data_IF_534750071384
#
_entry.id   IF_534750071384
#
_cell.length_a   1.000
_cell.length_b   1.000
_cell.length_c   1.000
_cell.angle_alpha   90.00
_cell.angle_beta   90.00
_cell.angle_gamma   90.00
#
_symmetry.space_group_name_H-M   'P 1'
#
loop_
_entity.id
_entity.type
_entity.pdbx_description
1 polymer ?
#
# COMPACT_ATOMS: atom_id res chain seq x y z
N UNK A 1 55.16 -22.58 -48.39
CA UNK A 1 54.53 -21.68 -49.22
C UNK A 1 53.44 -22.52 -49.35
N UNK A 2 52.07 -21.93 -49.42
CA UNK A 2 50.75 -22.68 -49.18
C UNK A 2 50.91 -23.84 -47.63
N UNK A 3 49.61 -23.83 -47.21
CA UNK A 3 48.39 -22.61 -46.56
C UNK A 3 48.20 -23.34 -45.14
N UNK A 4 48.41 -22.10 -44.14
CA UNK A 4 48.17 -22.82 -42.59
C UNK A 4 46.58 -22.43 -42.17
N UNK A 5 45.61 -23.04 -43.14
CA UNK A 5 44.37 -22.70 -42.42
C UNK A 5 43.70 -24.21 -42.47
N UNK A 6 43.18 -24.56 -42.06
CA UNK A 6 42.40 -26.27 -42.22
C UNK A 6 42.64 -27.33 -41.68
N UNK A 7 43.39 -27.11 -40.55
CA UNK A 7 43.30 -28.61 -40.03
C UNK A 7 43.52 -28.57 -37.91
N UNK A 8 42.91 -27.62 -37.55
CA UNK A 8 42.19 -27.70 -36.42
C UNK A 8 41.07 -27.82 -36.11
N UNK A 9 40.33 -28.45 -36.04
CA UNK A 9 38.92 -28.23 -35.54
C UNK A 9 38.83 -29.43 -34.96
N UNK A 10 38.05 -29.77 -33.36
CA UNK A 10 38.45 -30.70 -33.00
C UNK A 10 39.40 -31.05 -31.46
N UNK A 11 38.77 -30.13 -30.33
CA UNK A 11 39.04 -30.68 -28.97
C UNK A 11 39.59 -29.82 -28.12
N UNK A 12 38.54 -28.43 -27.69
CA UNK A 12 39.01 -27.77 -26.31
C UNK A 12 37.63 -28.58 -25.71
N UNK A 13 37.87 -29.53 -24.75
CA UNK A 13 36.78 -29.34 -23.66
C UNK A 13 36.58 -29.16 -22.66
N UNK A 14 35.13 -27.46 -22.68
CA UNK A 14 34.83 -27.07 -21.62
C UNK A 14 35.82 -27.70 -20.33
N UNK A 15 36.37 -27.25 -19.18
CA UNK A 15 36.98 -27.34 -18.04
C UNK A 15 35.82 -27.30 -17.04
N UNK A 16 35.99 -28.38 -16.17
CA UNK A 16 35.17 -28.72 -15.28
C UNK A 16 35.05 -27.53 -14.30
N UNK A 17 35.22 -26.22 -14.72
CA UNK A 17 35.57 -25.00 -14.03
C UNK A 17 33.59 -24.20 -14.59
N UNK A 18 33.59 -23.95 -15.33
CA UNK A 18 32.83 -23.49 -15.85
C UNK A 18 31.49 -23.57 -15.28
N UNK A 19 31.00 -25.27 -15.15
CA UNK A 19 29.75 -26.07 -14.48
C UNK A 19 29.93 -25.63 -13.24
N UNK A 20 31.08 -25.78 -12.14
CA UNK A 20 31.16 -25.26 -10.84
C UNK A 20 30.47 -23.95 -10.71
N UNK A 21 30.74 -23.04 -11.44
CA UNK A 21 30.49 -21.26 -11.36
C UNK A 21 29.08 -21.51 -11.99
N UNK A 22 28.59 -22.30 -12.76
CA UNK A 22 27.28 -22.04 -13.45
C UNK A 22 26.21 -22.84 -12.19
N UNK A 23 26.85 -24.19 -11.68
CA UNK A 23 25.60 -24.57 -10.85
C UNK A 23 25.85 -23.79 -9.25
N UNK A 24 26.94 -23.03 -8.74
CA UNK A 24 27.01 -21.82 -7.74
C UNK A 24 26.19 -21.20 -7.62
N UNK A 25 26.05 -20.86 -9.36
CA UNK A 25 24.84 -19.62 -9.64
C UNK A 25 23.36 -19.68 -9.65
N UNK A 26 23.27 -21.42 -10.06
CA UNK A 26 21.95 -21.85 -9.95
C UNK A 26 21.47 -22.45 -8.22
N UNK A 27 20.83 -21.45 -7.53
CA UNK A 27 20.24 -22.28 -6.26
C UNK A 27 20.72 -20.76 -4.88
N UNK A 28 20.90 -19.57 -5.69
CA UNK A 28 21.03 -18.65 -4.42
C UNK A 28 19.26 -18.54 -3.86
N UNK A 29 18.97 -19.46 -2.85
CA UNK A 29 17.48 -18.87 -2.54
C UNK A 29 17.14 -17.56 -2.65
N UNK A 30 16.17 -17.31 -3.23
CA UNK A 30 15.57 -16.04 -2.83
C UNK A 30 15.26 -15.99 -1.65
N UNK A 31 15.22 -14.32 -1.27
CA UNK A 31 15.25 -13.98 0.25
C UNK A 31 13.64 -13.40 -0.05
N UNK A 32 12.76 -14.75 0.11
CA UNK A 32 11.51 -14.38 0.42
C UNK A 32 11.23 -13.50 2.04
N UNK A 33 11.38 -13.17 2.90
CA UNK A 33 11.12 -12.72 4.26
C UNK A 33 11.36 -11.02 3.97
N UNK A 34 11.71 -10.57 2.69
CA UNK A 34 11.28 -8.79 1.94
C UNK A 34 10.13 -8.85 2.19
N UNK A 35 9.45 -10.03 1.26
CA UNK A 35 8.02 -9.89 1.36
C UNK A 35 7.06 -10.65 2.60
N UNK A 36 5.38 -9.88 2.77
CA UNK A 36 4.78 -10.35 3.49
C UNK A 36 4.45 -11.65 3.62
N UNK A 37 4.11 -12.34 1.99
CA UNK A 37 3.84 -13.98 1.97
C UNK A 37 5.13 -14.62 1.68
N UNK A 38 5.28 -15.93 1.59
CA UNK A 38 6.85 -16.58 1.20
C UNK A 38 6.03 -16.98 -0.40
N UNK A 39 5.10 -16.94 -0.80
CA UNK A 39 4.57 -17.64 -1.64
C UNK A 39 3.83 -16.53 -2.23
N UNK A 40 2.89 -17.20 -3.54
CA UNK A 40 1.91 -15.92 -4.47
C UNK A 40 1.03 -16.39 -3.43
N UNK A 41 0.13 -14.69 -3.70
CA UNK A 41 -0.75 -15.10 -3.14
C UNK A 41 -2.02 -16.02 -3.71
N UNK A 42 -3.36 -16.37 -2.77
CA UNK A 42 -3.67 -17.99 -2.96
C UNK A 42 -5.00 -17.50 -4.49
N UNK A 43 -4.93 -18.37 -5.62
CA UNK A 43 -5.67 -18.23 -6.84
C UNK A 43 -6.89 -17.94 -6.37
N UNK A 44 -7.01 -18.43 -4.94
CA UNK A 44 -9.10 -18.31 -4.49
C UNK A 44 -8.95 -17.65 -2.98
N UNK A 45 -9.92 -16.79 -3.22
CA UNK A 45 -10.28 -16.82 -1.91
C UNK A 45 -11.74 -16.78 -1.24
N UNK A 46 -12.60 -17.17 -0.04
CA UNK A 46 -13.82 -17.36 0.28
C UNK A 46 -13.50 -16.46 1.53
N UNK A 47 -14.99 -15.56 0.70
CA UNK A 47 -15.40 -13.80 1.86
C UNK A 47 -16.96 -14.51 2.03
N UNK A 48 -16.89 -14.09 3.35
CA UNK A 48 -18.96 -13.70 3.37
C UNK A 48 -19.90 -13.76 2.68
N UNK A 49 -19.28 -13.20 1.06
CA UNK A 49 -20.42 -13.13 -0.17
C UNK A 49 -19.85 -13.82 -1.17
N UNK A 50 -18.76 -14.97 -1.07
CA UNK A 50 -18.67 -15.61 -1.99
C UNK A 50 -17.17 -15.82 -2.17
N UNK A 51 -17.04 -16.86 -3.26
CA UNK A 51 -15.71 -17.26 -3.76
C UNK A 51 -15.61 -16.31 -4.60
N UNK A 52 -14.21 -16.12 -4.31
CA UNK A 52 -13.43 -15.01 -5.83
C UNK A 52 -12.47 -15.61 -6.21
N UNK A 53 -11.58 -15.33 -7.30
CA UNK A 53 -10.61 -15.51 -7.98
C UNK A 53 -9.34 -14.45 -7.92
N UNK A 54 -8.18 -14.92 -8.06
CA UNK A 54 -7.14 -13.44 -7.75
C UNK A 54 -7.32 -13.53 -9.50
N UNK A 55 -7.24 -11.59 -9.85
CA UNK A 55 -7.33 -11.19 -10.80
C UNK A 55 -5.83 -11.10 -11.26
N UNK A 56 -5.62 -9.55 -10.18
CA UNK A 56 -4.46 -9.28 -10.23
C UNK A 56 -3.77 -8.88 -8.83
N UNK A 57 -2.07 -8.59 -9.00
CA UNK A 57 -1.91 -8.09 -8.02
C UNK A 57 -1.52 -6.88 -7.69
N UNK A 58 -1.67 -6.17 -7.44
CA UNK A 58 -0.97 -4.58 -6.92
C UNK A 58 -0.15 -4.25 -6.39
N UNK A 59 0.67 -5.06 -5.45
CA UNK A 59 1.88 -4.72 -4.24
C UNK A 59 2.38 -5.35 -3.61
N UNK A 60 3.28 -6.48 -3.64
CA UNK A 60 3.67 -7.20 -2.71
C UNK A 60 4.79 -6.80 -2.15
N UNK A 61 4.72 -6.31 -0.74
CA UNK A 61 6.31 -5.36 0.14
C UNK A 61 6.13 -6.49 1.25
N UNK A 62 6.77 -5.81 2.36
CA UNK A 62 7.02 -6.73 3.15
C UNK A 62 6.40 -6.92 4.42
N UNK A 63 4.79 -5.48 4.07
CA UNK A 63 4.18 -5.68 5.24
C UNK A 63 3.14 -6.39 4.62
N UNK A 64 2.69 -6.37 3.56
CA UNK A 64 1.25 -6.66 2.77
C UNK A 64 1.69 -6.73 1.37
N UNK A 65 0.74 -7.79 1.07
CA UNK A 65 0.42 -8.05 -0.52
C UNK A 65 -0.79 -7.62 -1.18
N UNK A 66 -1.10 -7.05 -1.81
CA UNK A 66 -2.64 -6.39 -2.07
C UNK A 66 -2.84 -7.19 -3.12
N UNK A 67 -3.98 -7.40 -3.58
CA UNK A 67 -4.64 -7.99 -4.54
C UNK A 67 -5.66 -7.53 -5.17
N UNK A 68 -6.37 -8.07 -6.26
CA UNK A 68 -7.23 -7.49 -6.99
C UNK A 68 -8.29 -9.10 -7.02
N UNK A 69 -9.27 -9.37 -6.76
CA UNK A 69 -10.26 -10.50 -6.80
C UNK A 69 -11.42 -9.93 -7.20
N UNK A 70 -11.90 -10.87 -8.25
CA UNK A 70 -13.21 -11.17 -9.05
C UNK A 70 -13.62 -11.93 -8.44
N UNK A 71 -15.37 -12.15 -8.19
CA UNK A 71 -16.36 -12.89 -7.46
C UNK A 71 -16.26 -14.07 -9.01
N UNK A 72 -16.61 -15.09 -8.12
CA UNK A 72 -16.62 -16.61 -9.26
C UNK A 72 -18.01 -16.75 -8.64
N UNK A 73 -18.05 -17.17 -7.74
CA UNK A 73 -19.24 -17.50 -7.12
C UNK A 73 -19.90 -16.94 -6.13
N UNK A 74 -21.38 -16.66 -6.05
CA UNK A 74 -22.01 -15.43 -5.24
C UNK A 74 -22.57 -16.66 -4.09
N UNK A 75 -22.49 -16.08 -2.59
CA UNK A 75 -23.58 -16.48 -1.44
C UNK A 75 -24.76 -16.18 -1.26
N UNK A 76 -24.71 -14.58 -1.67
CA UNK A 76 -25.92 -13.83 -1.17
C UNK A 76 -25.86 -12.65 -2.13
N UNK A 77 -27.17 -11.60 -2.44
CA UNK A 77 -27.29 -10.75 -2.94
C UNK A 77 -26.67 -9.57 -3.39
N UNK A 78 -25.75 -9.26 -1.77
CA UNK A 78 -24.86 -8.36 -1.67
C UNK A 78 -23.43 -8.83 -2.16
N UNK A 79 -22.97 -9.70 -2.44
CA UNK A 79 -21.96 -9.60 -3.18
C UNK A 79 -21.02 -8.88 -3.92
N UNK A 80 -20.13 -8.45 -3.67
CA UNK A 80 -18.99 -7.42 -4.36
C UNK A 80 -18.88 -8.11 -5.57
N UNK A 81 -19.31 -7.53 -6.49
CA UNK A 81 -18.49 -8.48 -8.09
C UNK A 81 -16.59 -7.85 -7.84
N UNK A 82 -15.88 -7.19 -7.27
CA UNK A 82 -14.42 -7.44 -7.19
C UNK A 82 -14.36 -6.83 -5.96
N UNK A 83 -13.05 -7.15 -5.31
CA UNK A 83 -12.32 -6.68 -4.04
C UNK A 83 -10.79 -6.83 -3.74
N UNK A 84 -10.85 -5.73 -3.31
CA UNK A 84 -9.12 -5.51 -3.11
C UNK A 84 -8.85 -6.13 -1.65
N UNK A 85 -7.95 -7.43 -2.02
CA UNK A 85 -7.38 -8.55 -0.74
C UNK A 85 -6.23 -7.93 -0.02
N UNK A 86 -6.04 -7.49 1.11
CA UNK A 86 -5.01 -7.41 1.66
C UNK A 86 -4.26 -8.20 2.79
N UNK A 87 -3.07 -8.80 2.09
CA UNK A 87 -3.07 -10.25 2.72
C UNK A 87 -2.00 -9.48 3.86
N UNK A 88 -1.85 -9.63 5.44
CA UNK A 88 -0.84 -9.07 5.95
C UNK A 88 0.43 -10.69 5.96
N UNK A 89 1.75 -9.56 6.72
CA UNK A 89 2.94 -10.64 7.25
C UNK A 89 2.61 -12.10 7.34
N UNK A 90 2.94 -13.08 7.14
CA UNK A 90 2.59 -14.23 7.90
C UNK A 90 4.27 -14.62 8.21
N UNK A 91 4.98 -14.39 6.95
CA UNK A 91 6.54 -14.53 7.42
C UNK A 91 7.29 -14.37 8.80
N UNK A 92 8.00 -14.78 9.15
CA UNK A 92 8.59 -14.14 10.51
C UNK A 92 9.78 -13.27 9.83
N UNK A 93 10.71 -12.31 10.96
CA UNK A 93 11.40 -11.08 9.72
C UNK A 93 12.47 -11.83 10.92
N UNK A 94 13.83 -11.82 10.63
CA UNK A 94 15.30 -12.14 11.53
C UNK A 94 14.82 -13.18 12.71
N UNK A 95 14.25 -13.74 12.47
CA UNK A 95 13.54 -15.42 13.75
C UNK A 95 12.55 -14.56 14.32
N UNK A 96 12.01 -13.37 14.60
CA UNK A 96 10.82 -12.46 15.07
C UNK A 96 9.89 -12.99 14.45
N UNK A 97 8.60 -13.36 14.97
CA UNK A 97 7.00 -13.60 14.51
C UNK A 97 6.59 -12.10 14.16
N UNK A 98 6.41 -12.34 13.06
CA UNK A 98 5.53 -10.57 12.28
C UNK A 98 3.96 -11.36 13.11
N UNK A 99 3.62 -12.03 12.85
CA UNK A 99 1.92 -12.35 12.86
C UNK A 99 0.72 -11.59 13.73
N UNK A 100 1.29 -11.23 14.61
CA UNK A 100 0.55 -10.47 15.87
C UNK A 100 0.80 -9.35 15.45
N UNK A 101 1.53 -8.68 14.91
CA UNK A 101 1.70 -7.20 14.18
C UNK A 101 0.93 -7.03 12.95
N UNK A 102 0.65 -8.20 11.94
CA UNK A 102 -0.69 -8.05 10.98
C UNK A 102 -2.06 -8.67 11.52
N UNK A 103 -1.94 -9.08 12.53
CA UNK A 103 -3.47 -9.71 13.41
C UNK A 103 -3.97 -7.84 14.17
N UNK A 104 -3.01 -7.14 14.49
CA UNK A 104 -3.22 -6.20 15.68
C UNK A 104 -3.28 -5.41 14.20
N UNK A 105 -2.69 -4.90 13.24
CA UNK A 105 -3.36 -4.12 11.85
C UNK A 105 -4.85 -3.92 11.74
N UNK A 106 -5.01 -5.09 11.06
CA UNK A 106 -6.16 -6.07 11.00
C UNK A 106 -7.30 -5.83 11.55
N UNK A 107 -7.15 -6.25 13.03
CA UNK A 107 -8.13 -5.48 13.99
C UNK A 107 -8.14 -4.26 14.20
N UNK A 108 -7.18 -3.09 13.92
CA UNK A 108 -7.24 -2.10 13.42
C UNK A 108 -8.02 -1.49 12.53
N UNK A 109 -8.11 -1.79 11.56
CA UNK A 109 -8.64 -1.62 10.02
C UNK A 109 -9.68 -1.64 10.29
N UNK A 110 -10.25 -3.20 10.71
CA UNK A 110 -11.41 -3.77 10.93
C UNK A 110 -12.63 -2.76 11.49
N UNK A 111 -12.36 -2.12 12.88
CA UNK A 111 -12.58 -1.23 13.82
C UNK A 111 -12.88 0.10 13.34
N UNK A 112 -11.66 0.10 12.58
CA UNK A 112 -12.54 1.95 11.68
C UNK A 112 -13.16 1.72 10.57
N UNK A 113 -13.11 0.92 9.54
CA UNK A 113 -13.91 0.63 8.75
C UNK A 113 -16.02 0.07 8.81
N UNK A 114 -15.61 -0.77 10.26
CA UNK A 114 -17.06 -0.30 10.83
C UNK A 114 -17.31 0.93 11.99
N UNK A 115 -16.59 1.72 11.59
CA UNK A 115 -16.87 3.14 12.17
C UNK A 115 -16.99 3.96 10.80
N UNK A 116 -16.67 3.74 9.79
CA UNK A 116 -17.07 4.71 8.73
C UNK A 116 -18.07 3.90 7.82
N UNK A 117 -18.85 2.69 7.96
CA UNK A 117 -19.91 1.77 7.55
C UNK A 117 -21.18 2.72 7.33
N UNK A 118 -21.18 3.02 5.85
CA UNK A 118 -22.13 4.00 5.03
C UNK A 118 -21.52 4.98 4.71
N UNK A 119 -20.83 5.38 4.66
CA UNK A 119 -20.19 6.55 4.21
C UNK A 119 -19.82 6.57 2.76
N UNK A 120 -19.93 7.35 2.20
CA UNK A 120 -19.95 7.80 0.55
C UNK A 120 -18.37 7.71 0.69
N UNK A 121 -17.78 7.18 -0.21
CA UNK A 121 -16.65 7.67 -0.96
C UNK A 121 -15.29 6.91 0.47
N UNK A 122 -16.22 5.87 1.09
CA UNK A 122 -15.15 4.49 1.51
C UNK A 122 -15.88 3.48 1.06
N UNK A 123 -14.69 2.30 0.67
CA UNK A 123 -15.16 1.13 0.48
C UNK A 123 -15.89 0.39 1.00
N UNK A 124 -16.48 -0.44 0.84
CA UNK A 124 -17.20 -1.45 2.02
C UNK A 124 -16.29 -2.15 2.43
N UNK A 125 -16.48 -3.11 3.64
CA UNK A 125 -15.78 -3.94 4.14
C UNK A 125 -16.42 -4.69 3.67
N UNK A 126 -15.67 -6.06 2.92
CA UNK A 126 -16.20 -7.70 2.26
C UNK A 126 -15.70 -8.49 3.47
N UNK A 127 -14.97 -8.62 4.33
CA UNK A 127 -14.92 -9.59 5.26
C UNK A 127 -13.30 -9.77 5.51
N UNK A 128 -13.21 -10.60 6.35
CA UNK A 128 -11.44 -10.91 6.60
C UNK A 128 -11.43 -12.25 6.24
N UNK A 129 -10.03 -12.63 5.94
CA UNK A 129 -9.67 -13.78 5.70
C UNK A 129 -8.43 -14.37 6.78
N UNK A 130 -8.28 -15.64 7.02
CA UNK A 130 -6.92 -16.17 7.92
C UNK A 130 -5.67 -16.40 6.99
N UNK A 131 -4.63 -15.89 7.54
CA UNK A 131 -4.30 -15.72 9.05
C UNK A 131 -4.45 -14.38 9.85
N UNK A 132 -4.01 -13.18 8.27
CA UNK A 132 -3.82 -12.51 8.69
C UNK A 132 -4.02 -11.33 7.20
N UNK A 133 -5.57 -11.16 6.58
CA UNK A 133 -5.51 -10.93 6.17
C UNK A 133 -7.25 -9.91 6.30
N UNK A 134 -7.57 -9.03 5.12
CA UNK A 134 -8.92 -8.40 5.10
C UNK A 134 -9.14 -8.28 3.36
N UNK A 135 -9.90 -8.20 3.21
CA UNK A 135 -11.14 -7.55 1.81
C UNK A 135 -11.93 -5.98 2.13
N UNK A 136 -11.83 -5.67 1.31
CA UNK A 136 -12.79 -4.48 0.71
C UNK A 136 -13.05 -4.60 -0.39
N UNK A 137 -14.31 -3.74 -1.09
CA UNK A 137 -14.70 -3.29 -2.20
C UNK A 137 -13.39 -2.91 -3.24
N UNK A 138 -13.70 -2.70 -4.31
CA UNK A 138 -13.11 -2.79 -5.34
C UNK A 138 -13.49 -1.43 -5.77
N UNK A 139 -12.78 0.08 -6.12
CA UNK A 139 -13.45 0.89 -6.58
C UNK A 139 -13.10 1.11 -7.78
N UNK A 140 -13.69 1.05 -9.25
CA UNK A 140 -13.37 1.09 -10.39
C UNK A 140 -13.02 2.81 -10.55
N UNK A 141 -12.08 3.37 -10.25
CA UNK A 141 -11.77 4.86 -9.84
C UNK A 141 -9.88 4.59 -10.57
N UNK A 142 -9.38 5.94 -10.84
CA UNK A 142 -7.91 6.56 -10.81
C UNK A 142 -7.51 7.17 -9.69
N UNK A 143 -5.96 6.34 -9.16
CA UNK A 143 -5.53 7.40 -8.28
C UNK A 143 -5.18 8.77 -8.66
N UNK A 144 -5.47 10.16 -7.75
CA UNK A 144 -5.37 11.32 -8.15
C UNK A 144 -3.90 11.87 -8.71
N UNK A 145 -3.07 11.32 -8.48
CA UNK A 145 -1.40 11.39 -9.21
C UNK A 145 -1.67 10.57 -10.49
N UNK A 146 -2.40 9.71 -10.91
CA UNK A 146 -2.51 9.54 -12.42
C UNK A 146 -3.84 10.51 -13.50
N UNK A 147 -4.08 11.58 -12.64
CA UNK A 147 -4.63 12.46 -13.32
C UNK A 147 -3.89 13.65 -13.48
N UNK A 148 -4.13 13.43 -15.41
CA UNK A 148 -3.24 14.94 -15.63
C UNK A 148 -4.50 16.01 -14.97
N UNK A 149 -5.61 16.36 -14.92
CA UNK A 149 -6.35 17.13 -14.19
C UNK A 149 -7.28 16.89 -13.35
N UNK A 150 -7.72 16.65 -11.88
CA UNK A 150 -8.52 16.88 -11.24
C UNK A 150 -10.15 17.42 -11.31
N UNK A 151 -10.76 16.44 -11.47
CA UNK A 151 -12.56 16.89 -12.10
C UNK A 151 -13.10 18.14 -11.03
N UNK A 152 -13.72 19.49 -11.79
CA UNK A 152 -14.38 20.29 -11.20
C UNK A 152 -15.25 19.56 -9.77
N UNK A 153 -14.73 20.58 -9.04
CA UNK A 153 -15.41 20.20 -7.24
C UNK A 153 -14.70 19.37 -6.68
N UNK A 154 -13.76 18.44 -7.32
CA UNK A 154 -13.56 17.06 -6.82
C UNK A 154 -13.06 17.48 -5.24
N UNK A 155 -12.77 18.99 -5.09
CA UNK A 155 -11.58 19.13 -3.59
C UNK A 155 -12.83 19.31 -2.74
N UNK A 156 -14.47 20.01 -2.92
CA UNK A 156 -15.22 20.01 -2.43
C UNK A 156 -15.83 19.07 -1.80
N UNK A 157 -15.79 17.63 -2.57
CA UNK A 157 -16.64 16.27 -2.32
C UNK A 157 -15.44 15.63 -1.30
N UNK A 158 -14.25 16.15 -1.42
CA UNK A 158 -13.33 15.47 -0.41
C UNK A 158 -13.60 16.50 0.76
N UNK A 159 -13.56 17.58 1.22
CA UNK A 159 -13.98 18.14 1.80
C UNK A 159 -15.06 18.27 2.64
N UNK A 160 -16.28 17.48 1.94
CA UNK A 160 -17.37 17.01 2.64
C UNK A 160 -17.11 15.50 3.40
N UNK A 161 -16.19 14.66 2.47
CA UNK A 161 -15.69 13.16 2.65
C UNK A 161 -14.99 13.75 4.11
N UNK A 162 -14.27 14.45 4.26
CA UNK A 162 -13.52 14.49 6.09
C UNK A 162 -13.67 14.84 6.71
N UNK A 163 -14.79 15.94 6.91
CA UNK A 163 -15.89 16.32 7.89
C UNK A 163 -16.66 15.09 7.94
N UNK A 164 -17.43 14.45 7.00
CA UNK A 164 -18.17 13.18 7.69
C UNK A 164 -16.75 12.48 8.19
N UNK A 165 -16.00 11.93 8.17
CA UNK A 165 -14.95 10.90 8.87
C UNK A 165 -14.64 11.24 9.78
N UNK A 166 -14.08 12.94 10.36
CA UNK A 166 -14.08 13.55 11.26
C UNK A 166 -14.98 13.60 12.56
N UNK A 167 -16.33 13.74 11.64
CA UNK A 167 -17.37 13.63 12.85
C UNK A 167 -17.83 12.46 13.45
N UNK A 168 -17.20 11.42 12.71
CA UNK A 168 -17.21 10.19 13.40
C UNK A 168 -15.94 10.13 14.57
N UNK A 169 -15.16 11.12 14.75
CA UNK A 169 -13.95 11.20 15.63
C UNK A 169 -12.80 10.06 15.13
N UNK A 170 -12.61 10.45 13.80
CA UNK A 170 -11.17 9.43 13.16
C UNK A 170 -10.89 10.88 12.35
N UNK A 171 -9.26 10.89 12.82
CA UNK A 171 -8.00 11.24 11.92
C UNK A 171 -7.81 10.42 10.60
N UNK A 172 -8.06 11.57 9.50
CA UNK A 172 -7.33 9.89 8.00
C UNK A 172 -6.03 10.12 8.28
N UNK A 173 -5.32 10.57 8.67
CA UNK A 173 -3.53 10.53 9.04
C UNK A 173 -2.78 10.21 7.25
N UNK A 174 -3.38 10.27 5.97
CA UNK A 174 -2.55 9.87 5.20
C UNK A 174 -2.66 10.88 3.87
N UNK A 175 -3.74 11.81 4.13
CA UNK A 175 -4.06 12.73 3.08
C UNK A 175 -3.25 13.80 2.20
N UNK A 176 -1.77 13.40 2.33
CA UNK A 176 -0.68 13.68 2.14
C UNK A 176 0.02 12.84 0.57
N UNK A 177 -0.50 11.35 0.28
CA UNK A 177 -0.57 10.48 -0.50
C UNK A 177 -1.62 11.04 -1.63
N UNK A 178 -1.40 11.54 -2.51
CA UNK A 178 -2.55 11.69 -3.71
C UNK A 178 -3.25 10.15 -4.10
N UNK A 179 -1.50 9.20 -4.18
CA UNK A 179 -2.51 7.48 -5.01
C UNK A 179 -3.47 7.04 -3.53
N UNK A 180 -3.47 7.32 -2.56
CA UNK A 180 -4.71 7.15 -1.47
C UNK A 180 -5.85 8.07 -1.50
N UNK A 181 -6.10 8.76 -2.80
CA UNK A 181 -7.25 9.64 -3.27
C UNK A 181 -7.79 9.09 -4.58
N UNK A 182 -8.45 8.09 -4.73
CA UNK A 182 -9.08 7.02 -5.97
C UNK A 182 -10.15 8.44 -6.15
N UNK A 183 -10.81 8.31 -7.52
CA UNK A 183 -11.45 9.51 -8.23
C UNK A 183 -12.00 8.87 -9.42
N UNK A 184 -13.40 8.57 -9.31
CA UNK A 184 -14.64 7.92 -10.52
C UNK A 184 -14.30 8.29 -11.77
N UNK A 185 -14.84 7.84 -12.91
CA UNK A 185 -14.86 8.09 -13.85
C UNK A 185 -15.95 9.27 -13.66
N UNK A 186 -17.02 9.58 -12.78
CA UNK A 186 -18.19 10.03 -12.67
C UNK A 186 -17.66 11.46 -11.92
N UNK A 187 -16.35 11.55 -11.10
CA UNK A 187 -15.85 13.02 -10.72
C UNK A 187 -15.69 12.50 -9.16
N UNK A 188 -16.24 10.85 -8.28
CA UNK A 188 -16.54 10.90 -7.02
C UNK A 188 -14.99 10.35 -6.24
N UNK A 189 -15.23 10.98 -5.15
CA UNK A 189 -13.91 10.60 -4.31
C UNK A 189 -13.91 10.05 -3.73
N UNK A 190 -13.10 8.76 -3.89
CA UNK A 190 -12.90 7.78 -2.58
C UNK A 190 -11.39 7.74 -1.84
N UNK A 191 -11.18 7.95 -0.80
CA UNK A 191 -10.59 7.11 0.66
C UNK A 191 -10.13 5.94 0.61
N UNK A 192 -8.70 5.27 0.58
CA UNK A 192 -8.11 4.30 0.69
C UNK A 192 -7.24 4.41 1.41
N UNK A 193 -6.63 2.94 1.70
CA UNK A 193 -5.86 2.79 3.26
C UNK A 193 -5.93 3.50 4.03
N UNK A 194 -6.44 3.10 5.40
CA UNK A 194 -6.80 3.83 6.53
C UNK A 194 -5.83 2.71 7.85
N UNK A 195 -5.21 2.28 7.82
CA UNK A 195 -3.86 1.56 8.31
C UNK A 195 -2.87 2.82 9.92
N UNK A 196 -3.09 3.86 9.30
CA UNK A 196 -2.54 4.78 10.10
C UNK A 196 -3.54 5.77 10.57
N UNK A 197 -4.86 5.69 9.95
CA UNK A 197 -5.88 6.63 10.74
C UNK A 197 -6.30 6.34 12.33
N UNK A 198 -6.15 7.71 12.65
CA UNK A 198 -6.63 7.20 14.32
C UNK A 198 -7.84 7.27 14.51
N UNK A 199 -8.36 6.65 15.63
CA UNK A 199 -10.10 6.59 16.02
C UNK A 199 -10.16 7.18 17.35
N UNK A 200 -11.17 8.09 17.80
CA UNK A 200 -10.70 8.28 19.19
C UNK A 200 -11.52 6.75 20.23
N UNK A 201 -11.00 6.82 20.96
CA UNK A 201 -11.54 5.88 22.52
C UNK A 201 -12.56 6.48 23.55
N UNK A 202 -13.55 7.03 23.31
CA UNK A 202 -13.96 7.85 24.51
C UNK A 202 -14.15 6.99 25.45
N UNK A 203 -14.17 5.34 25.32
CA UNK A 203 -14.43 4.43 26.17
C UNK A 203 -13.40 4.35 27.44
N UNK A 204 -12.25 5.35 27.10
CA UNK A 204 -11.00 4.55 27.48
C UNK A 204 -11.26 5.92 28.92
N UNK A 205 -10.13 5.21 30.02
CA UNK A 205 -9.86 6.59 31.10
C UNK A 205 -9.21 6.90 30.88
N UNK A 206 -9.60 8.74 31.69
CA UNK A 206 -8.53 9.36 31.75
C UNK A 206 -7.02 8.97 32.54
N UNK A 207 -5.58 9.20 31.31
CA UNK A 207 -5.73 10.48 30.94
C UNK A 207 -5.66 10.02 29.50
N UNK A 208 -5.48 8.75 28.91
CA UNK A 208 -5.93 8.09 27.98
C UNK A 208 -6.18 8.91 26.90
N UNK A 209 -8.09 8.75 27.29
CA UNK A 209 -8.59 9.85 26.67
C UNK A 209 -8.31 11.00 25.84
N UNK A 210 -8.04 11.72 27.08
CA UNK A 210 -7.58 12.92 26.46
C UNK A 210 -6.53 13.32 25.66
N UNK A 211 -5.84 12.18 25.77
CA UNK A 211 -4.42 12.29 24.77
C UNK A 211 -4.91 11.98 23.71
N UNK A 212 -5.64 10.74 23.12
CA UNK A 212 -6.03 10.79 21.95
C UNK A 212 -7.00 11.26 21.05
N UNK A 213 -8.16 11.83 21.66
CA UNK A 213 -8.54 13.10 21.46
C UNK A 213 -7.67 14.08 21.01
N UNK A 214 -6.76 14.52 21.27
CA UNK A 214 -6.35 15.55 20.99
C UNK A 214 -4.95 15.57 19.52
N UNK A 215 -5.03 13.94 19.77
CA UNK A 215 -3.99 13.26 18.28
C UNK A 215 -5.03 12.75 17.70
N UNK A 216 -6.21 12.76 17.44
CA UNK A 216 -7.24 12.72 16.49
C UNK A 216 -7.07 14.41 15.97
N UNK A 217 -7.84 14.87 16.75
CA UNK A 217 -7.95 16.55 16.66
C UNK A 217 -6.83 16.86 16.09
N UNK A 218 -5.78 16.94 16.40
CA UNK A 218 -4.21 16.96 15.61
C UNK A 218 -4.45 16.31 14.20
N UNK A 219 -4.72 15.56 14.12
CA UNK A 219 -4.54 14.66 12.89
C UNK A 219 -5.74 14.98 11.60
N UNK A 220 -7.06 15.46 12.31
CA UNK A 220 -8.16 15.67 11.15
C UNK A 220 -7.76 17.37 10.85
N UNK A 221 -6.67 18.51 11.54
CA UNK A 221 -6.49 19.49 11.20
C UNK A 221 -5.13 19.27 10.17
N UNK A 222 -4.47 18.35 10.39
CA UNK A 222 -3.58 17.74 8.85
C UNK A 222 -3.61 17.39 7.98
N UNK A 223 -5.20 16.43 7.66
CA UNK A 223 -6.09 16.27 7.24
C UNK A 223 -5.94 16.97 6.12
N UNK A 224 -6.80 18.32 6.63
CA UNK A 224 -7.13 19.53 6.17
C UNK A 224 -6.39 20.39 5.22
N UNK A 225 -5.31 20.56 6.09
CA UNK A 225 -3.89 21.03 5.73
C UNK A 225 -3.42 20.38 4.20
N UNK A 226 -3.71 19.12 3.93
CA UNK A 226 -2.58 18.18 3.09
C UNK A 226 -4.35 18.71 1.98
N UNK A 227 -5.18 18.33 2.27
CA UNK A 227 -6.39 18.85 0.99
C UNK A 227 -6.35 20.15 0.68
N UNK A 228 -6.26 20.92 0.86
CA UNK A 228 -6.06 22.73 0.96
C UNK A 228 -4.52 22.54 0.11
N UNK A 229 -3.50 21.90 0.61
CA UNK A 229 -2.43 22.04 0.17
C UNK A 229 -2.67 21.37 -1.49
N UNK A 230 -3.43 20.21 -1.52
CA UNK A 230 -3.52 19.54 -3.22
C UNK A 230 -4.79 20.65 -3.86
N UNK A 231 -5.10 21.10 -3.34
CA UNK A 231 -6.32 21.98 -3.83
C UNK A 231 -5.38 23.26 -4.33
N UNK A 232 -4.33 23.80 -3.76
CA UNK A 232 -3.90 24.93 -4.05
C UNK A 232 -2.68 24.79 -5.26
N UNK A 233 -2.30 23.66 -5.05
CA UNK A 233 -1.28 22.84 -6.44
C UNK A 233 -1.86 22.58 -7.41
N UNK A 234 -2.70 22.11 -7.50
CA UNK A 234 -3.61 21.55 -8.55
C UNK A 234 -5.01 22.08 -9.30
N UNK A 235 -5.58 22.84 -8.19
CA UNK A 235 -6.67 23.57 -9.22
C UNK A 235 -6.40 24.99 -7.98
N UNK A 236 -5.50 25.87 -8.05
CA UNK A 236 -5.09 27.41 -7.38
C UNK A 236 -6.39 27.97 -7.87
N UNK A 237 -7.17 27.83 -8.90
CA UNK A 237 -7.83 28.50 -9.22
C UNK A 237 -9.50 28.45 -8.51
N UNK A 238 -9.91 27.33 -7.91
CA UNK A 238 -10.77 26.73 -7.11
C UNK A 238 -10.51 27.52 -5.75
N UNK A 239 -9.47 28.14 -5.26
CA UNK A 239 -8.99 27.94 -3.84
C UNK A 239 -9.83 29.01 -3.42
N UNK A 240 -10.32 29.38 -2.87
CA UNK A 240 -10.53 30.76 -1.46
C UNK A 240 -9.74 30.97 -0.80
N UNK A 241 -9.49 32.25 -0.21
CA UNK A 241 -8.97 32.85 0.50
C UNK A 241 -8.62 32.43 1.85
N UNK A 242 -9.85 31.99 2.26
CA UNK A 242 -9.56 30.67 3.49
C UNK A 242 -9.06 29.71 3.67
N UNK A 243 -9.32 28.63 2.67
CA UNK A 243 -8.62 27.85 1.87
C UNK A 243 -7.12 27.80 1.69
N UNK A 244 -6.72 28.99 1.56
CA UNK A 244 -5.32 28.96 1.15
C UNK A 244 -4.69 29.76 2.25
N UNK A 245 -5.37 30.31 3.33
CA UNK A 245 -4.68 30.26 4.85
C UNK A 245 -4.89 28.94 5.80
N UNK A 246 -5.55 28.36 5.18
CA UNK A 246 -5.41 26.82 6.38
C UNK A 246 -4.64 25.92 5.53
N UNK A 247 -3.81 25.84 4.12
CA UNK A 247 -2.92 25.53 3.27
C UNK A 247 -1.80 25.61 3.59
N UNK A 248 -1.76 26.66 4.33
CA UNK A 248 -0.14 27.27 5.12
C UNK A 248 0.17 27.15 6.13
N UNK A 249 -0.81 26.96 7.10
CA UNK A 249 -0.95 26.54 8.44
C UNK A 249 0.08 25.01 8.64
N UNK A 250 0.79 25.21 8.75
CA UNK A 250 1.92 24.20 8.99
C UNK A 250 1.89 23.86 10.63
N UNK A 251 1.84 22.64 10.73
CA UNK A 251 1.84 22.15 12.46
C UNK A 251 3.33 21.73 12.41
N UNK A 252 3.60 22.26 13.32
CA UNK A 252 5.16 21.83 13.98
C UNK A 252 5.62 20.32 13.91
N UNK A 253 4.71 19.40 14.51
CA UNK A 253 5.28 17.75 14.13
C UNK A 253 5.63 17.52 12.82
N UNK A 254 5.20 18.31 11.91
CA UNK A 254 5.93 17.93 10.78
C UNK A 254 6.93 18.05 10.15
N UNK A 255 7.69 18.85 11.35
CA UNK A 255 9.08 19.36 11.11
C UNK A 255 10.11 18.35 11.93
N UNK A 256 9.55 17.83 13.44
CA UNK A 256 10.00 16.93 13.98
C UNK A 256 9.99 15.21 13.30
N UNK A 257 8.95 15.34 12.84
CA UNK A 257 8.72 13.93 12.18
C UNK A 257 10.09 13.83 10.89
N UNK A 258 10.01 14.75 10.06
CA UNK A 258 11.32 14.67 9.03
C UNK A 258 12.65 14.13 9.90
N UNK A 259 13.07 15.16 11.10
CA UNK A 259 14.22 15.04 11.82
C UNK A 259 14.57 13.85 12.17
N UNK A 260 13.35 12.67 12.59
CA UNK A 260 13.20 11.49 13.40
C UNK A 260 13.49 10.85 11.76
N UNK A 261 12.72 10.92 10.88
CA UNK A 261 13.25 9.84 10.13
C UNK A 261 13.44 9.63 8.95
N UNK A 262 14.42 11.07 8.55
CA UNK A 262 15.19 10.88 7.62
C UNK A 262 16.59 10.23 7.30
N UNK A 263 16.84 9.82 8.77
CA UNK A 263 17.78 9.12 9.29
C UNK A 263 17.34 7.34 8.90
N UNK A 264 16.68 7.22 9.08
CA UNK A 264 15.98 5.62 8.71
C UNK A 264 15.98 5.13 7.57
N UNK A 265 14.82 6.04 6.84
CA UNK A 265 14.60 6.21 5.10
C UNK A 265 16.34 6.02 4.74
N UNK A 266 17.43 6.13 4.61
CA UNK A 266 18.60 6.48 4.34
C UNK A 266 19.04 5.04 4.80
N UNK A 267 18.94 4.92 6.13
CA UNK A 267 19.71 3.31 6.53
C UNK A 267 18.95 2.42 5.52
N UNK A 268 17.40 2.19 5.31
CA UNK A 268 16.71 1.33 5.18
C UNK A 268 17.10 1.49 3.30
N UNK A 269 16.95 2.49 2.78
CA UNK A 269 17.37 2.41 1.09
C UNK A 269 18.85 1.44 0.97
N UNK A 270 20.11 2.20 1.84
CA UNK A 270 21.30 1.55 1.84
C UNK A 270 21.07 0.02 1.99
N UNK A 271 20.17 -0.66 2.68
CA UNK A 271 20.30 -1.96 2.89
C UNK A 271 19.57 -2.76 2.01
N UNK A 272 18.52 -2.13 1.63
CA UNK A 272 17.60 -2.86 0.38
C UNK A 272 18.67 -2.98 -0.88
N UNK A 273 19.36 -1.26 -0.57
CA UNK A 273 20.18 -1.90 -2.45
C UNK A 273 21.19 -2.81 -2.31
N UNK A 274 21.34 -2.69 -0.66
CA UNK A 274 22.72 -3.86 -0.99
C UNK A 274 21.84 -5.28 -1.34
N UNK A 275 21.04 -5.94 -0.79
CA UNK A 275 19.82 -6.81 -0.91
C UNK A 275 20.17 -7.22 -2.49
N UNK A 276 19.39 -5.94 -3.20
CA UNK A 276 19.34 -6.12 -4.66
C UNK A 276 20.31 -6.73 -5.44
N UNK A 277 21.33 -5.88 -5.48
CA UNK A 277 22.80 -5.90 -5.52
C UNK A 277 23.38 -7.56 -5.34
N UNK A 278 22.89 -8.45 -4.00
CA UNK A 278 23.36 -9.58 -4.33
C UNK A 278 22.65 -10.36 -4.88
N UNK A 279 21.79 -10.04 -5.76
CA UNK A 279 20.44 -10.74 -6.54
C UNK A 279 19.56 -11.74 -5.79
N UNK A 280 19.55 -11.29 -4.34
CA UNK A 280 18.79 -12.04 -3.31
C UNK A 280 17.19 -11.42 -3.35
N UNK A 281 17.21 -10.24 -3.77
CA UNK A 281 15.57 -9.71 -3.77
C UNK A 281 14.89 -9.91 -5.43
N UNK A 282 14.19 -11.13 -4.74
CA UNK A 282 13.35 -11.82 -6.53
C UNK A 282 12.07 -11.69 -5.60
N UNK A 283 11.00 -10.87 -6.10
CA UNK A 283 9.92 -10.41 -5.77
C UNK A 283 8.79 -12.32 -6.12
N UNK A 284 8.38 -12.90 -5.14
CA UNK A 284 7.77 -14.38 -5.31
C UNK A 284 6.57 -14.10 -6.46
N UNK A 285 6.32 -12.33 -6.67
CA UNK A 285 5.13 -12.51 -7.40
C UNK A 285 5.26 -11.69 -8.74
N UNK A 286 7.04 -11.60 -8.99
CA UNK A 286 7.25 -10.95 -10.28
C UNK A 286 6.58 -11.19 -11.63
N UNK A 287 6.17 -12.29 -11.68
CA UNK A 287 5.79 -12.53 -12.72
C UNK A 287 3.93 -12.19 -12.72
N UNK A 288 3.30 -11.44 -11.78
CA UNK A 288 2.28 -11.68 -11.57
C UNK A 288 1.88 -9.93 -11.89
N UNK A 289 3.02 -9.06 -11.81
CA UNK A 289 3.19 -7.54 -11.68
C UNK A 289 3.30 -6.66 -12.70
N UNK A 290 2.31 -6.51 -13.33
CA UNK A 290 2.03 -5.74 -14.76
C UNK A 290 2.57 -4.47 -14.94
N UNK A 291 2.27 -3.52 -13.60
CA UNK A 291 2.78 -1.92 -13.38
C UNK A 291 3.92 -1.62 -12.81
N UNK A 292 4.32 -0.20 -12.36
CA UNK A 292 5.39 0.21 -12.42
C UNK A 292 4.94 0.01 -10.92
N UNK A 293 6.58 -0.41 -9.76
CA UNK A 293 6.15 -0.11 -8.49
C UNK A 293 7.43 0.82 -8.06
N UNK A 294 7.01 1.96 -8.00
CA UNK A 294 7.40 3.06 -7.49
C UNK A 294 8.89 2.29 -6.03
N UNK A 295 8.36 2.16 -5.39
CA UNK A 295 8.55 1.46 -3.80
C UNK A 295 10.06 0.45 -4.42
N UNK A 296 9.89 -0.42 -5.52
CA UNK A 296 11.07 -1.19 -6.26
C UNK A 296 12.10 -0.77 -6.58
N UNK A 297 12.02 0.45 -7.27
CA UNK A 297 12.91 1.64 -8.06
C UNK A 297 13.50 1.69 -7.18
N UNK A 298 13.27 2.41 -5.60
CA UNK A 298 14.56 2.90 -4.82
C UNK A 298 15.73 1.81 -4.33
N UNK A 299 15.05 0.37 -5.13
CA UNK A 299 16.02 -0.69 -4.76
C UNK A 299 17.26 -0.48 -6.04
N UNK A 300 17.01 0.26 -6.80
CA UNK A 300 17.85 -0.01 -8.18
C UNK A 300 18.75 0.99 -7.91
N UNK A 301 18.43 2.43 -7.55
CA UNK A 301 18.93 3.84 -7.42
C UNK A 301 19.64 3.95 -5.75
#
# INVERSE_FOLDING_TARGET
MISVIELLYFELRPTYSDLFFENIMKTRRANTQMFALPHRPPAWVDLPGGRYRLEKVFKHDFFAATCLYELASARGADALRRVVVKFGRTQPFCGLPCLWLSELLRAHERDLYAAMAGVRGVPRWAGEFAPAGYAVEYIDARPLDHLDAPPAGLFDRLRTLFDTIHARGIGYADANKRSNILVTDAGEAYLIDYQISVRRRDDWPWPLRAILRSVVAYLQRSDLYHLYKHKRRLVPGELTSEEDALSRRRGWLHTLHRRLTDPWRALRRWFLRAQYRSGRLESPTATLEDHRQPEKETWRG
#
